data_IF_723125815855
#
_entry.id   IF_723125815855
#
_cell.length_a   1.000
_cell.length_b   1.000
_cell.length_c   1.000
_cell.angle_alpha   90.00
_cell.angle_beta   90.00
_cell.angle_gamma   90.00
#
_symmetry.space_group_name_H-M   'P 1'
#
loop_
_entity.id
_entity.type
_entity.pdbx_description
1 polymer ?
#
# COMPACT_ATOMS: atom_id res chain seq x y z
N UNK A 1 -17.74 -17.12 15.18
CA UNK A 1 -17.39 -15.85 15.58
C UNK A 1 -16.19 -15.23 14.79
N UNK A 2 -16.92 -13.57 14.29
CA UNK A 2 -15.53 -13.26 12.97
C UNK A 2 -14.45 -12.81 14.45
N UNK A 3 -13.43 -13.28 14.06
CA UNK A 3 -12.01 -12.75 14.63
C UNK A 3 -11.51 -11.38 14.05
N UNK A 4 -12.48 -10.34 14.79
CA UNK A 4 -12.05 -8.81 14.63
C UNK A 4 -10.42 -8.85 14.59
N UNK A 5 -9.88 -9.27 15.71
CA UNK A 5 -8.02 -9.29 15.48
C UNK A 5 -7.69 -9.26 14.38
N UNK A 6 -8.01 -10.55 13.79
CA UNK A 6 -7.69 -10.90 12.46
C UNK A 6 -7.91 -9.89 11.32
N UNK A 7 -9.48 -9.82 11.33
CA UNK A 7 -9.54 -8.71 10.10
C UNK A 7 -8.95 -7.15 10.67
N UNK A 8 -8.30 -6.88 11.92
CA UNK A 8 -7.52 -5.59 12.44
C UNK A 8 -6.38 -5.88 11.59
N UNK A 9 -5.59 -6.92 11.82
CA UNK A 9 -4.38 -7.57 11.22
C UNK A 9 -3.98 -6.71 9.76
N UNK A 10 -5.42 -7.71 9.32
CA UNK A 10 -4.76 -7.65 7.63
C UNK A 10 -5.32 -6.25 6.84
N UNK A 11 -6.09 -5.56 7.50
CA UNK A 11 -6.10 -4.30 7.04
C UNK A 11 -5.99 -3.05 7.73
N UNK A 12 -4.32 -3.65 8.21
CA UNK A 12 -3.51 -2.34 8.72
C UNK A 12 -2.12 -2.98 8.44
N UNK A 13 -1.94 -4.43 8.07
CA UNK A 13 -0.88 -4.37 7.68
C UNK A 13 -0.79 -3.85 5.95
N UNK A 14 0.31 -3.41 5.66
CA UNK A 14 0.81 -2.52 4.14
C UNK A 14 1.08 -4.03 3.45
N UNK A 15 0.82 -3.93 2.32
CA UNK A 15 0.81 -5.34 1.66
C UNK A 15 0.37 -4.53 -0.17
N UNK A 16 1.31 -3.18 -0.91
CA UNK A 16 0.47 -3.13 -2.42
C UNK A 16 1.48 -3.94 -3.32
N UNK A 17 0.81 -4.27 -4.34
CA UNK A 17 0.71 -4.94 -5.38
C UNK A 17 2.21 -5.20 -5.44
N UNK A 18 2.55 -6.36 -5.39
CA UNK A 18 4.46 -6.58 -5.60
C UNK A 18 5.08 -6.62 -4.28
N UNK A 19 4.37 -5.86 -2.97
CA UNK A 19 5.26 -6.20 -2.16
C UNK A 19 4.42 -6.48 -0.56
N UNK A 20 3.72 -7.52 -0.91
CA UNK A 20 2.97 -8.57 0.07
C UNK A 20 3.17 -9.36 1.08
N UNK A 21 4.79 -8.88 1.10
CA UNK A 21 5.34 -10.02 1.95
C UNK A 21 4.82 -10.14 3.41
N UNK A 22 4.67 -9.10 3.90
CA UNK A 22 3.99 -8.57 5.32
C UNK A 22 2.33 -9.48 5.56
N UNK A 23 1.65 -9.03 4.32
CA UNK A 23 0.38 -9.90 4.72
C UNK A 23 0.12 -11.56 4.43
N UNK A 24 1.40 -11.64 3.52
CA UNK A 24 2.07 -13.54 2.91
C UNK A 24 2.14 -14.27 4.40
N UNK A 25 3.00 -13.35 5.01
CA UNK A 25 3.58 -13.73 6.41
C UNK A 25 2.24 -13.63 7.68
N UNK A 26 1.26 -13.13 7.58
CA UNK A 26 0.29 -12.86 8.55
C UNK A 26 -0.69 -14.38 8.44
N UNK A 27 -1.23 -14.44 6.86
CA UNK A 27 -1.49 -15.28 5.99
C UNK A 27 -1.28 -16.66 6.65
N UNK A 28 0.41 -16.61 5.68
CA UNK A 28 0.97 -18.20 6.25
C UNK A 28 0.42 -18.40 8.23
N UNK A 29 1.15 -17.52 9.20
CA UNK A 29 0.86 -17.72 10.59
C UNK A 29 -0.52 -18.47 10.52
N UNK A 30 -1.48 -17.56 10.53
CA UNK A 30 -2.88 -17.77 11.15
C UNK A 30 -3.82 -19.21 9.86
N UNK A 31 -2.86 -19.89 8.99
CA UNK A 31 -3.48 -20.80 8.32
C UNK A 31 -2.73 -22.03 8.66
N UNK A 32 -1.61 -22.04 8.84
CA UNK A 32 -0.68 -23.07 9.01
C UNK A 32 -1.21 -24.04 10.24
N UNK A 33 -1.84 -23.61 11.40
CA UNK A 33 -2.14 -24.98 11.90
C UNK A 33 -3.23 -25.65 11.43
N UNK A 34 -4.41 -25.15 10.19
CA UNK A 34 -4.58 -26.32 9.69
C UNK A 34 -4.94 -26.31 8.65
N UNK A 35 -3.18 -26.43 7.61
CA UNK A 35 -3.20 -26.72 6.83
C UNK A 35 -2.33 -28.26 6.27
N UNK A 36 -2.54 -29.12 5.74
CA UNK A 36 -1.81 -30.50 5.49
C UNK A 36 -0.50 -29.59 4.44
N UNK A 37 -0.40 -28.63 3.71
CA UNK A 37 0.86 -28.37 2.80
C UNK A 37 0.46 -26.86 2.28
N UNK A 38 1.79 -25.94 2.70
CA UNK A 38 1.59 -24.76 2.47
C UNK A 38 2.62 -24.98 1.42
N UNK A 39 2.78 -24.13 0.17
CA UNK A 39 3.37 -23.27 -1.05
C UNK A 39 3.66 -22.06 -1.09
N UNK A 40 4.68 -20.88 -1.40
CA UNK A 40 4.60 -20.01 -1.94
C UNK A 40 5.32 -20.58 -3.34
N UNK A 41 4.36 -19.63 -4.11
CA UNK A 41 5.07 -19.87 -5.73
C UNK A 41 6.47 -18.75 -5.96
N UNK A 42 6.55 -18.16 -6.89
CA UNK A 42 7.90 -17.00 -7.67
C UNK A 42 7.09 -15.99 -7.69
N UNK A 43 5.69 -15.89 -8.06
CA UNK A 43 5.12 -14.87 -7.68
C UNK A 43 4.83 -14.35 -6.81
N UNK A 44 4.23 -14.96 -5.61
CA UNK A 44 4.13 -14.53 -3.71
C UNK A 44 2.89 -15.48 -3.53
N UNK A 45 2.18 -16.26 -4.34
CA UNK A 45 1.14 -17.01 -4.03
C UNK A 45 1.23 -17.56 -3.22
N UNK A 46 0.31 -17.66 -2.18
CA UNK A 46 0.33 -18.86 -1.37
C UNK A 46 -0.78 -19.68 -1.66
N UNK A 47 -0.32 -20.69 -2.01
CA UNK A 47 -0.99 -22.61 -2.37
C UNK A 47 -1.22 -22.73 -1.04
N UNK A 48 -2.45 -23.35 -0.66
CA UNK A 48 -2.85 -24.16 0.85
C UNK A 48 -3.66 -24.94 0.36
N UNK A 49 -2.84 -26.33 0.51
CA UNK A 49 -4.14 -27.72 0.71
C UNK A 49 -4.21 -28.06 1.98
N UNK A 50 -5.68 -28.36 2.34
CA UNK A 50 -5.89 -29.15 2.99
C UNK A 50 -6.30 -30.44 2.63
N UNK A 51 -6.79 -31.50 3.41
CA UNK A 51 -7.21 -32.91 2.83
C UNK A 51 -8.48 -32.73 3.73
N UNK A 52 -9.30 -33.15 2.99
CA UNK A 52 -10.78 -33.61 3.30
C UNK A 52 -10.58 -35.05 4.47
N UNK A 53 -11.82 -34.83 5.17
CA UNK A 53 -11.53 -36.21 6.46
C UNK A 53 -12.42 -37.55 5.60
N UNK A 54 -12.95 -37.18 4.36
CA UNK A 54 -13.65 -37.94 3.41
C UNK A 54 -13.13 -38.09 1.65
N UNK A 55 -13.27 -38.83 1.01
CA UNK A 55 -12.26 -39.21 -0.27
C UNK A 55 -13.48 -38.13 -0.86
N UNK A 56 -13.16 -37.50 -1.12
CA UNK A 56 -14.18 -36.64 -2.18
C UNK A 56 -14.41 -36.90 -3.47
N UNK A 57 -15.16 -36.50 -3.99
CA UNK A 57 -15.19 -36.53 -5.58
C UNK A 57 -14.93 -35.50 -6.23
N UNK A 58 -14.76 -33.99 -5.71
CA UNK A 58 -14.37 -33.17 -6.35
C UNK A 58 -13.40 -32.64 -5.77
N UNK A 59 -12.71 -31.09 -6.52
CA UNK A 59 -11.91 -30.38 -5.32
C UNK A 59 -12.39 -29.58 -5.56
N UNK A 60 -12.27 -28.44 -4.06
CA UNK A 60 -13.27 -27.19 -4.26
C UNK A 60 -11.65 -26.22 -3.95
N UNK A 61 -11.75 -25.44 -4.80
CA UNK A 61 -10.56 -24.17 -4.63
C UNK A 61 -11.19 -23.15 -4.14
N UNK A 62 -10.69 -22.15 -2.86
CA UNK A 62 -10.80 -21.07 -2.77
C UNK A 62 -10.24 -19.70 -3.36
N UNK A 63 -10.36 -18.77 -3.82
CA UNK A 63 -8.96 -17.79 -4.18
C UNK A 63 -9.62 -16.58 -3.79
N UNK A 64 -8.67 -15.74 -3.44
CA UNK A 64 -8.66 -14.15 -2.75
C UNK A 64 -7.20 -13.85 -3.22
N UNK A 65 -7.37 -12.09 -3.59
CA UNK A 65 -6.24 -11.49 -3.31
C UNK A 65 -5.43 -11.04 -1.85
N UNK A 66 -4.27 -10.85 -1.76
CA UNK A 66 -4.08 -10.29 -0.71
C UNK A 66 -3.40 -8.80 -0.93
N UNK A 67 -3.33 -8.36 -2.30
CA UNK A 67 -2.71 -7.11 -2.07
C UNK A 67 -3.37 -5.91 -1.92
N UNK A 68 -3.48 -4.73 -1.66
CA UNK A 68 -4.01 -3.04 -1.83
C UNK A 68 -3.50 -2.31 -2.69
N UNK A 69 -4.16 -1.04 -2.76
CA UNK A 69 -3.97 -0.43 -3.52
C UNK A 69 -2.96 0.66 -3.28
N UNK A 70 -2.09 1.52 -3.59
CA UNK A 70 -0.79 2.05 -2.99
C UNK A 70 -0.60 3.49 -4.42
N UNK A 71 0.91 3.78 -3.61
CA UNK A 71 1.90 4.15 -4.72
C UNK A 71 3.46 3.78 -4.75
N UNK A 72 4.22 3.79 -5.99
CA UNK A 72 5.65 3.77 -5.79
C UNK A 72 6.35 5.31 -5.92
N UNK A 73 7.29 5.21 -5.10
CA UNK A 73 8.00 6.44 -5.13
C UNK A 73 8.78 6.49 -6.78
N UNK A 74 8.99 7.36 -7.34
CA UNK A 74 8.89 7.32 -9.04
C UNK A 74 10.66 8.16 -9.05
N UNK A 75 10.53 9.52 -7.76
CA UNK A 75 11.72 10.05 -8.16
C UNK A 75 11.83 11.32 -6.99
N UNK A 76 12.67 11.67 -6.68
CA UNK A 76 12.78 12.81 -5.56
C UNK A 76 13.25 14.34 -5.98
N UNK A 77 12.86 15.24 -6.08
CA UNK A 77 12.87 16.66 -6.13
C UNK A 77 13.85 16.89 -6.10
N UNK A 78 14.93 17.53 -6.05
CA UNK A 78 16.29 19.00 -5.48
C UNK A 78 15.50 19.33 -4.38
N UNK A 79 13.87 19.70 -4.24
CA UNK A 79 13.52 20.34 -2.87
C UNK A 79 12.85 19.28 -2.11
N UNK A 80 13.56 18.01 -1.74
CA UNK A 80 13.26 16.67 -1.09
C UNK A 80 12.01 16.58 -0.47
N UNK A 81 10.82 16.78 -2.27
CA UNK A 81 9.49 16.08 -2.54
C UNK A 81 9.51 15.03 -3.30
N UNK A 82 8.89 14.04 -2.97
CA UNK A 82 8.95 12.52 -3.26
C UNK A 82 7.89 13.33 -4.85
N UNK A 83 8.20 12.28 -6.02
CA UNK A 83 7.13 11.84 -6.85
C UNK A 83 6.77 10.37 -6.79
N UNK A 84 5.70 10.35 -7.13
CA UNK A 84 4.92 8.96 -6.99
C UNK A 84 3.90 8.59 -8.46
N UNK A 85 3.69 7.54 -8.22
CA UNK A 85 2.78 7.15 -9.21
C UNK A 85 2.07 5.61 -8.87
N UNK A 86 0.25 5.81 -9.34
CA UNK A 86 0.04 4.78 -8.52
C UNK A 86 0.58 3.39 -8.57
N UNK A 87 -0.27 2.30 -7.58
CA UNK A 87 -0.01 0.86 -8.15
C UNK A 87 -1.56 0.46 -7.54
N UNK A 88 -2.28 -0.12 -8.66
CA UNK A 88 -3.38 -0.35 -8.69
C UNK A 88 -4.32 0.39 -9.27
N UNK A 89 -5.98 0.59 -8.87
CA UNK A 89 -6.66 1.78 -9.47
C UNK A 89 -7.18 2.68 -8.46
N UNK A 90 -6.68 4.24 -8.65
CA UNK A 90 -6.78 5.02 -7.49
C UNK A 90 -7.72 5.87 -7.99
N UNK A 91 -8.90 6.58 -7.49
CA UNK A 91 -9.51 8.10 -8.01
C UNK A 91 -8.64 9.25 -7.70
N UNK A 92 -7.52 9.82 -8.57
CA UNK A 92 -7.00 10.62 -8.36
C UNK A 92 -7.60 11.74 -7.24
N UNK A 93 -9.06 11.87 -7.46
CA UNK A 93 -9.92 13.30 -6.58
C UNK A 93 -9.95 13.08 -5.11
N UNK A 94 -9.61 11.27 -4.64
CA UNK A 94 -9.82 11.47 -3.61
C UNK A 94 -8.26 11.60 -2.91
N UNK A 95 -7.25 11.66 -3.83
CA UNK A 95 -6.19 11.21 -3.40
C UNK A 95 -4.97 12.90 -2.50
N UNK A 96 -5.85 13.57 -3.16
CA UNK A 96 -5.30 14.69 -2.85
C UNK A 96 -5.52 15.18 -0.88
N UNK A 97 -4.35 15.66 -0.26
CA UNK A 97 -4.55 16.33 0.95
C UNK A 97 -4.46 14.43 1.80
N UNK A 98 -4.54 14.15 1.44
CA UNK A 98 -4.20 12.32 2.19
C UNK A 98 -2.91 12.25 2.93
N UNK A 99 -2.72 11.62 4.28
CA UNK A 99 -2.10 10.86 4.52
C UNK A 99 -1.01 9.60 4.34
N UNK A 100 0.03 9.73 3.63
CA UNK A 100 0.39 8.10 3.31
C UNK A 100 1.88 8.03 4.26
N UNK A 101 1.73 6.97 4.08
CA UNK A 101 3.24 6.65 5.03
C UNK A 101 4.30 5.64 3.70
N UNK A 102 5.70 6.46 3.77
CA UNK A 102 6.29 6.34 2.83
C UNK A 102 7.66 5.45 3.52
N UNK A 103 8.14 4.56 2.54
CA UNK A 103 9.20 3.54 3.25
C UNK A 103 9.16 2.78 4.06
N UNK A 104 10.38 1.72 4.17
CA UNK A 104 10.54 0.94 5.45
C UNK A 104 10.52 1.15 7.09
N UNK A 105 10.42 3.00 6.91
CA UNK A 105 11.04 3.99 8.17
C UNK A 105 9.65 4.72 8.61
N UNK A 106 8.04 4.13 7.62
CA UNK A 106 6.65 4.08 7.92
C UNK A 106 7.29 5.80 8.05
N UNK A 107 7.47 6.84 7.52
CA UNK A 107 7.81 8.36 7.42
C UNK A 107 6.45 8.92 6.66
N UNK A 108 5.56 9.78 7.59
CA UNK A 108 4.46 10.09 7.42
C UNK A 108 4.31 10.91 6.32
N UNK A 109 3.87 11.31 5.35
CA UNK A 109 3.85 12.56 3.98
C UNK A 109 2.51 12.62 3.88
N UNK A 110 2.37 13.89 3.19
CA UNK A 110 0.60 14.47 2.69
C UNK A 110 1.22 14.75 1.28
N UNK A 111 -0.17 14.19 0.57
CA UNK A 111 0.14 14.38 -0.93
C UNK A 111 -0.97 15.88 -1.18
N UNK A 112 0.24 16.78 -1.88
CA UNK A 112 0.11 17.90 -2.04
C UNK A 112 0.31 18.00 -4.10
N UNK A 113 -0.08 19.12 -4.61
CA UNK A 113 -0.15 19.80 -5.82
C UNK A 113 0.73 21.19 -5.41
N UNK A 114 1.14 21.35 -6.94
CA UNK A 114 1.03 23.40 -7.14
C UNK A 114 0.48 24.15 -6.06
N UNK A 115 -0.01 24.77 -5.43
CA UNK A 115 -0.61 25.94 -5.06
C UNK A 115 -1.70 26.66 -5.95
N UNK A 116 -2.69 27.02 -5.34
CA UNK A 116 -3.80 27.19 -6.63
C UNK A 116 -3.07 29.05 -7.02
N UNK A 117 -2.66 29.72 -5.97
CA UNK A 117 -2.20 31.05 -6.32
C UNK A 117 -1.07 31.10 -7.21
N UNK A 118 -0.36 29.78 -7.82
CA UNK A 118 0.97 29.94 -8.71
C UNK A 118 0.25 28.72 -9.63
N UNK A 119 -1.10 28.60 -9.89
CA UNK A 119 -1.81 27.69 -10.58
C UNK A 119 -2.36 28.53 -11.59
N UNK A 120 -2.19 28.05 -13.11
CA UNK A 120 -3.18 28.54 -14.54
C UNK A 120 -4.67 28.68 -14.11
N UNK A 121 -5.61 29.72 -14.90
CA UNK A 121 -6.87 28.90 -14.92
C UNK A 121 -7.70 28.15 -15.24
N UNK A 122 -7.07 27.56 -15.78
CA UNK A 122 -7.36 26.23 -16.67
C UNK A 122 -7.14 25.21 -15.56
N UNK A 123 -5.81 25.27 -14.57
CA UNK A 123 -5.59 24.50 -13.88
C UNK A 123 -5.89 23.92 -12.52
N UNK A 124 -6.88 25.51 -12.18
CA UNK A 124 -7.52 25.05 -10.95
C UNK A 124 -9.21 24.13 -11.20
N UNK A 125 -9.39 24.06 -12.22
CA UNK A 125 -10.94 23.34 -12.53
C UNK A 125 -10.49 21.51 -12.85
N UNK A 126 -9.12 21.43 -12.85
CA UNK A 126 -9.02 20.27 -13.92
C UNK A 126 -8.62 18.94 -12.47
N UNK A 127 -8.95 18.13 -12.86
CA UNK A 127 -8.02 16.83 -11.23
C UNK A 127 -7.16 16.92 -12.15
N UNK A 128 -5.84 17.07 -10.99
CA UNK A 128 -4.48 16.99 -10.94
C UNK A 128 -3.78 15.28 -11.71
N UNK A 129 -3.27 15.18 -12.55
CA UNK A 129 -2.58 14.08 -12.73
C UNK A 129 -1.33 13.28 -11.31
N UNK A 130 -1.25 12.58 -11.33
CA UNK A 130 -0.75 11.81 -10.82
C UNK A 130 1.03 12.82 -10.70
N UNK A 131 1.55 12.91 -12.50
CA UNK A 131 2.87 13.64 -12.40
C UNK A 131 2.83 15.34 -12.09
N UNK A 132 1.59 15.73 -11.55
CA UNK A 132 1.69 17.05 -11.08
C UNK A 132 1.27 16.95 -9.37
N UNK A 133 1.64 15.67 -8.22
CA UNK A 133 1.60 15.84 -7.41
C UNK A 133 2.64 15.21 -6.64
N UNK A 134 2.88 15.47 -5.26
CA UNK A 134 3.94 15.29 -4.98
C UNK A 134 3.86 14.78 -3.43
N UNK A 135 4.71 14.11 -2.67
CA UNK A 135 4.58 13.70 -1.34
C UNK A 135 5.45 14.65 -0.40
N UNK A 136 4.73 15.39 0.30
CA UNK A 136 5.81 16.30 1.43
C UNK A 136 5.58 15.59 2.59
N UNK A 137 6.69 15.21 3.50
CA UNK A 137 7.03 14.40 4.73
C UNK A 137 7.36 15.59 5.57
N UNK A 138 7.07 15.15 6.79
CA UNK A 138 6.88 16.04 7.95
C UNK A 138 7.95 16.22 8.74
N UNK A 139 8.99 15.64 8.26
CA UNK A 139 10.11 14.80 9.35
C UNK A 139 11.22 15.44 8.55
N UNK A 140 11.53 16.42 7.64
CA UNK A 140 12.17 17.20 8.08
C UNK A 140 12.51 18.30 9.36
N UNK A 141 12.75 17.77 10.63
CA UNK A 141 13.09 18.83 11.63
C UNK A 141 13.74 19.64 10.47
N UNK A 142 13.41 20.93 10.14
CA UNK A 142 14.63 22.34 9.70
C UNK A 142 15.08 22.42 11.29
N UNK A 143 16.45 21.83 11.17
CA UNK A 143 17.70 22.02 11.90
C UNK A 143 17.60 23.54 11.75
N UNK A 144 16.84 24.73 11.85
CA UNK A 144 17.34 25.97 11.70
C UNK A 144 18.79 26.15 12.58
N UNK A 145 20.37 25.61 12.03
CA UNK A 145 21.09 25.95 12.46
C UNK A 145 21.21 27.46 12.48
N UNK A 146 20.49 28.03 13.68
CA UNK A 146 20.89 29.30 14.33
C UNK A 146 22.14 29.37 14.42
N UNK A 147 23.21 30.17 13.27
CA UNK A 147 24.41 30.34 13.37
C UNK A 147 24.40 31.86 14.48
N UNK A 148 24.54 31.77 15.61
CA UNK A 148 24.90 32.89 16.23
C UNK A 148 25.78 33.36 16.03
#
# INVERSE_FOLDING_TARGET
>A
MTDFKLLEKLCTVEGISGDEGSVREIIINEIKPFADEIKTDNLGNIIVFKKGKNRAKAKLMLSAHMDEVGFMVTDITSDGYLKFDEVGGLDRRVVLGKTVTVGKNKVNGVIGVKPIHLSKSDERTAVPKYGEMYVSYTHLTLRTNSLG
#
